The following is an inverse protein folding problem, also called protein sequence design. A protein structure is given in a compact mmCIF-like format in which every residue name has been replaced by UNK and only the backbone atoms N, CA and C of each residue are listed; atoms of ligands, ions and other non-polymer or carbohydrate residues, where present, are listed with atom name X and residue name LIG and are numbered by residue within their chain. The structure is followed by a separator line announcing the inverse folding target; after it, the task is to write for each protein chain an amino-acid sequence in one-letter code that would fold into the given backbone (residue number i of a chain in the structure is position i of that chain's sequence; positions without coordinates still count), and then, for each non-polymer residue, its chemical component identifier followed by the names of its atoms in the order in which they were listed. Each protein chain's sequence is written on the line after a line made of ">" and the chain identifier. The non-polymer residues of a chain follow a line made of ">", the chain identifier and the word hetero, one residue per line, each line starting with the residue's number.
data_IF_394214040174
#
_entry.id   IF_394214040174
#
_cell.length_a   1.000
_cell.length_b   1.000
_cell.length_c   1.000
_cell.angle_alpha   90.00
_cell.angle_beta   90.00
_cell.angle_gamma   90.00
#
_symmetry.space_group_name_H-M   'P 1'
#
loop_
_entity.id
_entity.type
_entity.pdbx_description
1 polymer ?
#
# COMPACT_ATOMS: atom_id res chain seq x y z
N UNK A 1 -53.92 -77.34 7.07
CA UNK A 1 -54.00 -76.05 6.23
C UNK A 1 -54.27 -74.96 6.72
N UNK A 2 -52.93 -73.85 6.93
CA UNK A 2 -52.31 -73.14 7.55
C UNK A 2 -51.85 -72.20 6.20
N UNK A 3 -52.79 -71.24 5.85
CA UNK A 3 -52.04 -70.12 4.71
C UNK A 3 -51.35 -69.04 5.73
N UNK A 4 -50.42 -69.20 5.26
CA UNK A 4 -49.82 -68.57 5.59
C UNK A 4 -49.37 -67.09 4.92
N UNK A 5 -50.14 -66.07 5.43
CA UNK A 5 -50.32 -64.30 5.07
C UNK A 5 -48.76 -64.06 5.31
N UNK A 6 -48.01 -63.97 4.41
CA UNK A 6 -46.76 -63.09 4.46
C UNK A 6 -47.07 -61.46 4.53
N UNK A 7 -46.74 -60.93 5.91
CA UNK A 7 -46.52 -59.68 6.15
C UNK A 7 -45.28 -58.82 4.73
N UNK A 8 -46.33 -58.10 3.91
CA UNK A 8 -45.43 -57.43 3.10
C UNK A 8 -44.58 -56.47 3.88
N UNK A 9 -43.68 -56.26 4.18
CA UNK A 9 -42.73 -55.02 4.66
C UNK A 9 -42.52 -53.80 3.51
N UNK A 10 -43.78 -52.53 3.59
CA UNK A 10 -43.39 -51.73 2.93
C UNK A 10 -42.17 -51.07 3.19
N UNK A 11 -41.03 -51.52 2.48
CA UNK A 11 -40.29 -50.30 2.50
C UNK A 11 -40.08 -49.73 1.85
N UNK A 12 -40.54 -48.60 2.87
CA UNK A 12 -40.31 -47.16 1.83
C UNK A 12 -39.15 -46.87 1.05
N UNK A 13 -38.90 -47.02 -0.71
CA UNK A 13 -37.62 -46.80 -1.38
C UNK A 13 -37.35 -45.56 -0.68
N UNK A 14 -36.06 -45.85 0.04
CA UNK A 14 -35.29 -44.36 0.28
C UNK A 14 -34.89 -43.46 -1.17
N UNK A 15 -35.76 -42.60 -1.45
CA UNK A 15 -35.30 -41.82 -2.41
C UNK A 15 -33.93 -41.05 -1.80
N UNK A 16 -32.74 -41.81 -2.72
CA UNK A 16 -31.55 -40.95 -2.41
C UNK A 16 -31.62 -39.73 -3.09
N UNK A 17 -32.04 -38.92 -2.78
CA UNK A 17 -31.83 -37.44 -3.43
C UNK A 17 -30.52 -37.06 -3.61
N UNK A 18 -29.87 -37.62 -5.21
CA UNK A 18 -28.58 -37.02 -5.27
C UNK A 18 -28.53 -35.66 -5.54
N UNK A 19 -28.58 -34.60 -4.97
CA UNK A 19 -28.69 -33.22 -5.59
C UNK A 19 -27.16 -32.96 -5.99
N UNK A 20 -27.50 -32.87 -7.43
CA UNK A 20 -26.12 -32.59 -8.25
C UNK A 20 -25.42 -31.16 -7.56
N UNK A 21 -24.09 -31.28 -7.07
CA UNK A 21 -23.93 -30.04 -6.61
C UNK A 21 -22.85 -29.02 -7.79
N UNK A 22 -22.91 -29.77 -8.69
CA UNK A 22 -22.59 -28.61 -9.76
C UNK A 22 -23.13 -27.63 -10.01
N UNK A 23 -24.27 -27.47 -10.36
CA UNK A 23 -24.84 -26.20 -10.63
C UNK A 23 -24.71 -25.24 -9.62
N UNK A 24 -25.15 -25.64 -8.45
CA UNK A 24 -24.90 -24.82 -7.31
C UNK A 24 -22.91 -24.05 -7.37
N UNK A 25 -21.88 -24.58 -7.80
CA UNK A 25 -20.86 -24.37 -7.53
C UNK A 25 -20.40 -23.28 -8.46
N UNK A 26 -20.78 -23.75 -9.99
CA UNK A 26 -21.00 -22.69 -10.65
C UNK A 26 -21.51 -20.92 -10.55
N UNK A 27 -23.20 -21.46 -10.22
CA UNK A 27 -23.36 -20.34 -9.87
C UNK A 27 -22.43 -19.30 -8.72
N UNK A 28 -21.64 -20.28 -7.54
CA UNK A 28 -21.27 -19.54 -6.66
C UNK A 28 -19.96 -18.85 -7.37
N UNK A 29 -19.15 -19.60 -8.05
CA UNK A 29 -18.05 -18.89 -8.99
C UNK A 29 -18.55 -17.79 -9.23
N UNK A 30 -19.22 -17.64 -10.28
CA UNK A 30 -19.81 -16.32 -11.32
C UNK A 30 -20.43 -15.73 -10.00
N UNK A 31 -20.66 -15.38 -9.07
CA UNK A 31 -21.02 -14.69 -8.41
C UNK A 31 -19.72 -14.04 -7.63
N UNK A 32 -19.09 -15.19 -7.58
CA UNK A 32 -17.46 -14.53 -6.58
C UNK A 32 -16.51 -13.69 -7.50
N UNK A 33 -17.00 -14.21 -8.80
CA UNK A 33 -16.08 -13.42 -10.06
C UNK A 33 -16.64 -11.93 -10.08
N UNK A 34 -17.97 -11.98 -10.52
CA UNK A 34 -18.82 -10.67 -10.50
C UNK A 34 -18.44 -10.07 -9.24
N UNK A 35 -18.68 -10.22 -8.07
CA UNK A 35 -18.02 -9.87 -7.10
C UNK A 35 -16.62 -8.80 -6.81
N UNK A 36 -15.61 -9.67 -7.31
CA UNK A 36 -14.22 -9.35 -7.49
C UNK A 36 -13.84 -8.59 -8.58
N UNK A 37 -14.84 -8.46 -9.52
CA UNK A 37 -15.05 -7.66 -10.59
C UNK A 37 -15.64 -5.66 -10.17
N UNK A 38 -16.43 -6.14 -9.45
CA UNK A 38 -17.48 -5.07 -8.95
C UNK A 38 -16.80 -4.28 -7.95
N UNK A 39 -16.50 -5.41 -6.90
CA UNK A 39 -15.32 -3.90 -5.84
C UNK A 39 -14.95 -2.89 -6.63
N UNK A 40 -15.31 -1.57 -6.54
CA UNK A 40 -14.75 -0.50 -6.92
C UNK A 40 -13.25 -0.11 -6.32
N UNK A 41 -12.46 -0.36 -6.99
CA UNK A 41 -10.95 0.12 -6.61
C UNK A 41 -11.09 1.64 -5.79
N UNK A 42 -10.98 1.72 -4.71
CA UNK A 42 -11.57 2.71 -3.99
C UNK A 42 -9.78 3.27 -4.23
N UNK A 43 -9.84 4.51 -5.31
CA UNK A 43 -9.09 5.21 -5.30
C UNK A 43 -9.15 6.47 -4.58
N UNK A 44 -8.52 6.40 -3.55
CA UNK A 44 -8.39 7.80 -3.13
C UNK A 44 -8.36 8.60 -3.56
N UNK A 45 -9.29 9.06 -4.20
CA UNK A 45 -9.53 10.39 -4.58
C UNK A 45 -8.98 11.70 -3.56
N UNK A 46 -7.61 12.10 -3.07
CA UNK A 46 -7.18 13.48 -2.43
C UNK A 46 -8.07 13.87 -3.00
N UNK A 47 -9.40 14.09 -2.04
CA UNK A 47 -10.58 15.54 -2.33
C UNK A 47 -8.96 16.71 -2.27
N UNK A 48 -8.14 16.78 -3.53
CA UNK A 48 -8.06 18.44 -3.10
C UNK A 48 -9.42 19.53 -3.30
N UNK A 49 -9.36 20.23 -2.15
CA UNK A 49 -10.18 21.29 -1.67
C UNK A 49 -9.29 22.33 -2.73
N UNK A 50 -9.20 22.47 -4.04
CA UNK A 50 -8.87 23.84 -4.12
C UNK A 50 -9.85 24.57 -3.78
N UNK A 51 -9.02 25.67 -2.74
CA UNK A 51 -9.56 27.00 -2.53
C UNK A 51 -10.23 27.54 -3.52
N UNK A 52 -11.07 28.18 -4.03
CA UNK A 52 -11.60 28.99 -5.15
C UNK A 52 -11.25 30.38 -4.16
N UNK A 53 -10.27 31.21 -4.53
CA UNK A 53 -9.86 31.74 -4.08
C UNK A 53 -8.51 31.67 -4.31
N UNK A 54 -7.95 32.85 -4.82
CA UNK A 54 -6.43 32.86 -5.23
C UNK A 54 -5.69 32.89 -3.64
N UNK A 55 -4.99 31.78 -3.16
CA UNK A 55 -4.95 31.68 -1.26
C UNK A 55 -3.94 32.99 -1.93
N UNK A 56 -3.52 33.54 -0.19
CA UNK A 56 -2.18 34.40 -0.42
C UNK A 56 -1.23 33.62 -0.85
N UNK A 57 0.05 34.30 -1.25
CA UNK A 57 1.20 33.23 -1.33
C UNK A 57 1.73 32.67 0.24
N UNK A 58 1.73 31.54 -0.32
CA UNK A 58 2.12 30.89 1.22
C UNK A 58 3.46 31.91 1.81
N UNK A 59 3.28 32.81 2.88
CA UNK A 59 4.60 33.09 3.22
C UNK A 59 6.24 32.59 3.49
N UNK A 60 5.86 31.20 3.27
CA UNK A 60 7.13 30.43 3.49
C UNK A 60 6.96 29.41 2.48
N UNK A 61 7.67 29.40 1.14
CA UNK A 61 7.73 28.30 0.45
C UNK A 61 8.94 26.76 1.41
N UNK A 62 7.90 25.55 1.75
CA UNK A 62 8.39 24.78 2.31
C UNK A 62 9.94 24.45 1.95
N UNK A 63 10.93 24.64 2.95
CA UNK A 63 12.48 24.32 2.33
C UNK A 63 12.31 22.38 2.31
N UNK A 64 13.01 22.35 0.61
CA UNK A 64 12.80 21.09 0.60
C UNK A 64 14.42 20.74 0.53
N UNK A 65 14.67 19.09 1.09
CA UNK A 65 16.36 18.43 1.19
C UNK A 65 16.21 17.59 0.47
N UNK A 66 17.07 16.81 -0.24
CA UNK A 66 17.14 16.21 -1.33
C UNK A 66 18.43 15.11 -0.51
N UNK A 67 17.84 13.87 -0.38
CA UNK A 67 18.14 12.73 -0.11
C UNK A 67 18.93 11.64 -0.87
N UNK A 68 20.22 12.03 -1.53
CA UNK A 68 20.93 11.17 -2.67
C UNK A 68 21.46 9.82 -1.61
N UNK A 69 20.96 8.64 -2.75
CA UNK A 69 21.70 7.08 -2.02
C UNK A 69 22.36 6.87 -3.42
N UNK A 70 23.13 6.20 -3.39
CA UNK A 70 24.33 5.70 -4.60
C UNK A 70 24.40 4.57 -4.07
N UNK A 71 24.55 3.95 -5.79
CA UNK A 71 24.78 2.37 -5.54
C UNK A 71 25.53 1.67 -4.64
N UNK A 72 26.58 2.10 -4.22
CA UNK A 72 27.42 1.83 -2.85
C UNK A 72 26.30 1.89 -1.64
N UNK A 73 25.57 2.07 -1.65
CA UNK A 73 24.92 2.67 -0.10
C UNK A 73 25.44 4.01 0.55
N UNK A 74 26.16 4.95 0.28
CA UNK A 74 26.27 5.90 0.73
C UNK A 74 25.30 6.94 0.16
N UNK A 75 25.46 7.91 1.15
CA UNK A 75 24.19 8.82 1.24
C UNK A 75 24.81 9.86 1.35
N UNK A 76 24.00 10.56 0.72
CA UNK A 76 24.41 12.51 0.01
C UNK A 76 22.96 12.98 0.66
N UNK A 77 23.27 14.24 1.28
CA UNK A 77 22.18 15.43 2.05
C UNK A 77 22.49 16.71 0.75
N UNK A 78 21.42 16.92 0.18
CA UNK A 78 21.98 18.09 -0.88
C UNK A 78 22.92 18.08 -1.20
N UNK A 79 23.65 17.56 -1.64
CA UNK A 79 24.56 17.06 -2.73
C UNK A 79 26.31 16.90 -1.44
N UNK A 80 26.04 17.00 -0.39
CA UNK A 80 27.17 16.77 0.72
C UNK A 80 27.01 15.49 1.30
N UNK A 81 28.32 14.48 0.81
CA UNK A 81 28.22 13.39 1.71
C UNK A 81 28.13 13.07 3.07
N UNK A 82 27.27 12.32 3.49
CA UNK A 82 27.00 12.31 5.33
C UNK A 82 27.34 10.92 5.89
N UNK A 83 27.25 10.77 6.76
CA UNK A 83 27.12 9.67 7.20
C UNK A 83 25.64 9.79 8.06
N UNK A 84 25.73 8.26 8.30
CA UNK A 84 24.35 7.30 9.09
C UNK A 84 23.85 8.46 10.18
N UNK A 85 24.72 8.71 11.24
CA UNK A 85 24.51 9.87 12.44
C UNK A 85 24.26 11.42 12.10
N UNK A 86 24.65 11.47 11.11
CA UNK A 86 24.80 13.07 10.17
C UNK A 86 23.21 12.87 9.93
N UNK A 87 23.19 11.99 8.85
CA UNK A 87 21.66 12.24 8.21
C UNK A 87 20.58 12.08 9.62
N UNK A 88 20.56 11.29 10.20
CA UNK A 88 19.71 10.67 11.90
C UNK A 88 19.11 12.65 12.53
N UNK A 89 20.86 13.18 12.57
CA UNK A 89 20.54 14.32 13.39
C UNK A 89 19.85 15.44 12.13
N UNK A 90 19.83 15.16 11.16
CA UNK A 90 19.43 16.38 10.12
C UNK A 90 17.99 16.08 10.07
N UNK A 91 17.44 14.83 10.07
CA UNK A 91 15.70 14.33 9.91
C UNK A 91 15.32 14.24 11.11
N UNK A 92 16.11 14.32 12.81
CA UNK A 92 15.51 14.59 13.93
C UNK A 92 15.39 16.31 14.00
N UNK A 93 16.29 17.09 13.68
CA UNK A 93 16.38 18.72 13.31
C UNK A 93 15.08 18.73 12.52
N UNK A 94 14.46 18.28 11.78
CA UNK A 94 13.21 18.32 10.63
C UNK A 94 12.03 17.86 11.74
N UNK A 95 11.87 16.64 12.19
CA UNK A 95 10.88 15.89 12.62
C UNK A 95 10.53 16.65 14.20
N UNK A 96 11.21 17.14 14.46
CA UNK A 96 11.12 18.14 16.28
C UNK A 96 10.29 19.68 15.97
N UNK A 97 10.54 19.91 13.85
CA UNK A 97 9.99 21.34 14.00
C UNK A 97 8.78 21.32 14.21
N UNK A 98 7.61 21.98 14.66
CA UNK A 98 6.11 22.33 14.82
C UNK A 98 5.84 23.66 14.64
N UNK A 99 4.45 24.08 13.89
CA UNK A 99 3.54 22.37 13.77
C UNK A 99 4.21 22.02 12.46
N UNK A 100 3.69 21.04 12.29
CA UNK A 100 3.67 19.85 11.29
C UNK A 100 4.37 20.18 9.61
N UNK A 101 3.13 21.27 9.86
CA UNK A 101 3.35 22.03 8.58
C UNK A 101 4.40 22.33 7.51
N UNK A 102 4.64 23.43 8.93
CA UNK A 102 6.21 24.06 8.61
C UNK A 102 7.34 23.11 8.50
N UNK A 103 7.25 21.90 8.46
CA UNK A 103 7.95 20.81 8.22
C UNK A 103 8.76 20.79 6.98
N UNK A 104 10.08 20.93 6.62
CA UNK A 104 10.63 20.78 5.19
C UNK A 104 10.58 20.03 4.77
N UNK A 105 10.31 19.47 3.61
CA UNK A 105 10.28 17.80 2.78
C UNK A 105 11.31 17.08 2.31
N UNK A 106 11.59 16.12 2.66
CA UNK A 106 12.39 15.33 2.49
C UNK A 106 12.50 14.08 0.79
N UNK A 107 12.83 14.26 0.36
CA UNK A 107 13.16 13.96 -1.01
C UNK A 107 13.98 12.50 -1.50
N UNK A 108 13.45 11.58 -1.43
CA UNK A 108 14.47 10.15 -1.18
C UNK A 108 15.20 10.34 -3.10
N UNK A 109 15.93 10.36 -3.30
CA UNK A 109 16.23 9.76 -4.79
C UNK A 109 17.54 8.16 -4.72
N UNK A 110 16.90 7.53 -4.63
CA UNK A 110 17.72 6.51 -4.83
C UNK A 110 18.67 6.08 -6.14
N UNK A 111 20.12 5.63 -6.45
CA UNK A 111 20.12 5.09 -7.68
C UNK A 111 19.32 4.03 -8.24
N UNK A 112 19.72 3.74 -9.20
CA UNK A 112 19.21 2.85 -9.94
C UNK A 112 19.51 1.34 -9.74
N UNK A 113 20.70 1.24 -9.03
CA UNK A 113 21.66 0.19 -8.86
C UNK A 113 21.35 0.45 -7.75
N UNK A 114 20.98 0.81 -6.61
CA UNK A 114 21.22 0.55 -5.37
C UNK A 114 20.18 -0.69 -4.61
N UNK A 115 20.60 -0.98 -3.80
CA UNK A 115 19.72 -2.49 -3.24
C UNK A 115 18.43 -1.69 -2.26
N UNK A 116 17.54 -1.84 -2.17
CA UNK A 116 16.57 -1.91 -1.80
C UNK A 116 16.46 -1.66 0.12
N UNK A 117 17.46 -2.33 0.51
CA UNK A 117 17.81 -1.90 1.77
C UNK A 117 18.30 -0.79 2.09
N UNK A 118 18.96 -0.34 1.59
CA UNK A 118 19.51 0.80 1.71
C UNK A 118 18.31 2.31 1.60
N UNK A 119 17.74 2.31 0.84
CA UNK A 119 16.43 2.89 1.01
C UNK A 119 15.62 2.73 2.10
N UNK A 120 15.16 1.25 2.51
CA UNK A 120 14.28 1.18 3.64
C UNK A 120 14.81 1.83 4.60
N UNK A 121 15.98 1.25 5.04
CA UNK A 121 17.13 1.87 6.06
C UNK A 121 16.75 3.35 6.17
N UNK A 122 16.80 4.22 5.21
CA UNK A 122 16.30 6.24 5.05
C UNK A 122 15.28 6.22 5.44
N UNK A 123 13.99 5.43 4.75
CA UNK A 123 12.73 6.16 4.62
C UNK A 123 12.37 5.25 6.47
N UNK A 124 13.16 4.38 7.21
CA UNK A 124 12.61 3.60 8.66
C UNK A 124 13.05 5.40 9.35
N UNK A 125 14.36 5.13 9.18
CA UNK A 125 15.17 6.39 10.06
C UNK A 125 14.37 7.82 10.02
N UNK A 126 14.02 8.15 8.60
CA UNK A 126 12.92 9.29 8.54
C UNK A 126 11.40 9.25 9.27
N UNK A 127 11.13 7.85 9.23
CA UNK A 127 9.72 7.84 9.59
C UNK A 127 9.68 7.93 11.40
N UNK A 128 10.93 7.10 11.78
CA UNK A 128 11.16 6.98 13.37
C UNK A 128 11.22 8.55 13.93
N UNK A 129 11.86 9.29 12.91
CA UNK A 129 12.29 10.54 13.55
C UNK A 129 11.26 11.54 13.15
N UNK A 130 9.94 10.96 13.24
CA UNK A 130 9.12 12.31 12.71
C UNK A 130 8.84 12.79 11.68
N UNK A 131 9.64 12.66 10.86
CA UNK A 131 10.01 13.36 9.05
C UNK A 131 7.90 13.53 9.26
N UNK A 132 7.13 13.78 8.72
CA UNK A 132 5.62 13.68 7.45
C UNK A 132 5.96 13.90 6.26
N UNK A 133 6.74 14.56 6.16
CA UNK A 133 6.79 14.87 4.56
C UNK A 133 8.22 14.21 3.97
N UNK A 134 7.96 13.11 3.12
CA UNK A 134 8.65 12.30 2.98
C UNK A 134 8.22 12.05 0.95
N UNK A 135 8.71 12.46 -0.06
CA UNK A 135 8.30 11.98 -0.65
C UNK A 135 9.67 11.55 -1.94
N UNK A 136 9.29 10.17 -2.79
CA UNK A 136 10.54 9.79 -3.29
C UNK A 136 10.73 10.18 -4.99
N UNK A 137 11.64 10.43 -5.52
CA UNK A 137 11.46 11.18 -6.41
C UNK A 137 12.61 10.62 -7.73
N UNK A 138 12.90 10.29 -8.93
CA UNK A 138 13.29 9.43 -9.81
C UNK A 138 12.60 8.13 -9.86
N UNK A 139 11.28 7.66 -9.54
CA UNK A 139 10.84 6.36 -9.83
C UNK A 139 10.15 6.29 -11.27
N UNK A 140 10.34 7.58 -12.28
CA UNK A 140 10.21 7.49 -13.28
C UNK A 140 11.28 6.41 -13.90
N UNK A 141 12.50 6.24 -13.93
CA UNK A 141 13.34 5.80 -14.34
C UNK A 141 13.07 3.99 -13.93
N UNK A 142 11.74 3.42 -13.48
CA UNK A 142 11.28 2.07 -12.83
C UNK A 142 9.49 2.24 -14.06
N UNK A 143 9.53 2.88 -14.36
CA UNK A 143 8.15 3.24 -15.24
C UNK A 143 8.99 2.93 -16.53
N UNK A 144 9.56 1.93 -17.24
CA UNK A 144 9.44 2.30 -18.64
C UNK A 144 10.08 0.71 -18.47
N UNK A 145 8.90 -0.02 -20.06
CA UNK A 145 9.13 -1.22 -20.59
C UNK A 145 8.02 -1.94 -20.22
#
# INVERSE_FOLDING_TARGET
>A
MGMNVGSGGSGDPDVMIEVNMTPLIDVMLVLIIMLIITIPIQNHSVNLNLPVGTPPPPDHEPEVHTVDIDFDGSISWDGGLVTNSQLEQNLVTIGNKMPKEDQAEVHVKPNRLVEYKYVASVMAMAQRDGVSKIGMIGNEQFVGN
#
